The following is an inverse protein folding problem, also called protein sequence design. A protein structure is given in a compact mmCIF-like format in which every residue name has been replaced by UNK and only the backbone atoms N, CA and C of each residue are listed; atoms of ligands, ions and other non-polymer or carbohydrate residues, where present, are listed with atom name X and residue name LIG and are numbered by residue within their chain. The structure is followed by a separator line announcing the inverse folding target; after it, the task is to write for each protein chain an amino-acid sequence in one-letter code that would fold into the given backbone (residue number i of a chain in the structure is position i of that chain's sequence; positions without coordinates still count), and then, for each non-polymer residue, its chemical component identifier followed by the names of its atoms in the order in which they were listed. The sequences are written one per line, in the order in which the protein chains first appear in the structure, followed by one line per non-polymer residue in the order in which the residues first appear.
data_IF_825738747591
#
_entry.id   IF_825738747591
#
_cell.length_a   1.000
_cell.length_b   1.000
_cell.length_c   1.000
_cell.angle_alpha   90.00
_cell.angle_beta   90.00
_cell.angle_gamma   90.00
#
_symmetry.space_group_name_H-M   'P 1'
#
loop_
_entity.id
_entity.type
_entity.pdbx_description
1 polymer ?
#
# COMPACT_ATOMS: atom_id res chain seq x y z
N UNK A 1 5.95 -41.67 10.72
CA UNK A 1 6.72 -40.80 10.60
C UNK A 1 5.94 -39.86 10.40
N UNK A 2 5.10 -39.08 10.42
CA UNK A 2 4.38 -38.10 10.15
C UNK A 2 4.62 -36.75 10.60
N UNK A 3 5.48 -35.70 9.42
CA UNK A 3 5.64 -33.99 10.05
C UNK A 3 4.46 -33.55 9.77
N UNK A 4 3.94 -33.48 10.71
CA UNK A 4 2.86 -32.04 10.73
C UNK A 4 3.48 -30.73 10.20
N UNK A 5 3.17 -30.04 9.07
CA UNK A 5 3.76 -29.13 9.07
C UNK A 5 2.86 -27.95 10.02
N UNK A 6 3.25 -26.63 10.84
CA UNK A 6 2.16 -26.21 11.30
C UNK A 6 1.43 -24.92 10.65
N UNK A 7 0.09 -25.17 10.19
CA UNK A 7 -0.49 -24.04 9.86
C UNK A 7 -0.05 -23.13 10.09
N UNK A 8 0.41 -22.04 9.99
CA UNK A 8 0.14 -20.80 9.71
C UNK A 8 -0.98 -20.16 9.96
N UNK A 9 -1.98 -19.44 10.80
CA UNK A 9 -2.98 -18.88 10.59
C UNK A 9 -2.38 -17.47 10.58
N UNK A 10 -2.56 -17.30 9.18
CA UNK A 10 -2.03 -15.88 8.92
C UNK A 10 -3.46 -14.92 8.98
N UNK A 11 -3.29 -13.88 9.82
CA UNK A 11 -4.32 -13.18 10.54
C UNK A 11 -4.17 -12.13 9.13
N UNK A 12 -5.62 -12.25 8.13
CA UNK A 12 -5.82 -11.81 6.93
C UNK A 12 -6.75 -10.37 7.50
N UNK A 13 -5.87 -9.66 8.74
CA UNK A 13 -6.23 -8.40 9.04
C UNK A 13 -6.13 -7.80 7.91
N UNK A 14 -6.88 -6.68 7.34
CA UNK A 14 -6.18 -5.46 6.59
C UNK A 14 -5.41 -4.58 7.38
N UNK A 15 -4.69 -4.03 6.96
CA UNK A 15 -3.99 -2.59 7.83
C UNK A 15 -5.08 -1.73 8.01
N UNK A 16 -4.45 -1.37 9.14
CA UNK A 16 -5.71 0.07 10.16
C UNK A 16 -6.31 1.15 8.99
N UNK A 17 -4.97 1.15 8.29
CA UNK A 17 -4.96 3.09 7.79
C UNK A 17 -5.74 2.17 6.07
N UNK A 18 -5.85 1.11 5.64
CA UNK A 18 -6.40 1.09 4.76
C UNK A 18 -7.96 1.33 4.66
N UNK A 19 -9.06 0.99 5.24
CA UNK A 19 -10.34 1.76 5.66
C UNK A 19 -10.25 3.74 5.65
N UNK A 20 -9.25 4.08 6.20
CA UNK A 20 -9.09 5.61 6.24
C UNK A 20 -8.54 5.87 5.15
N UNK A 21 -7.88 5.67 4.24
CA UNK A 21 -7.33 5.71 2.74
C UNK A 21 -8.19 5.45 1.65
N UNK A 22 -9.02 4.46 1.87
CA UNK A 22 -10.67 3.95 1.31
C UNK A 22 -11.00 5.39 1.09
N UNK A 23 -11.51 5.49 2.15
CA UNK A 23 -12.56 6.66 2.75
C UNK A 23 -12.09 8.14 1.78
N UNK A 24 -11.31 8.43 1.69
CA UNK A 24 -10.55 9.44 1.39
C UNK A 24 -10.28 9.93 0.12
N UNK A 25 -10.18 8.37 -0.47
CA UNK A 25 -9.95 8.49 -2.28
C UNK A 25 -11.56 8.39 -2.43
N UNK A 26 -12.79 8.08 -1.87
CA UNK A 26 -13.94 7.91 -2.31
C UNK A 26 -14.61 9.55 -2.29
N UNK A 27 -14.41 9.64 -1.07
CA UNK A 27 -15.15 11.02 -0.85
C UNK A 27 -13.59 12.28 -1.82
N UNK A 28 -12.61 11.81 -2.68
CA UNK A 28 -12.37 13.04 -3.54
C UNK A 28 -12.57 12.58 -4.82
N UNK A 29 -12.74 11.35 -5.26
CA UNK A 29 -13.42 10.70 -6.53
C UNK A 29 -13.21 11.63 -7.87
N UNK A 30 -14.02 13.18 -7.42
CA UNK A 30 -14.13 13.87 -8.81
C UNK A 30 -13.03 14.58 -8.99
N UNK A 31 -11.99 14.76 -8.11
CA UNK A 31 -10.66 15.39 -8.23
C UNK A 31 -9.46 14.13 -8.67
N UNK A 32 -9.18 14.30 -9.92
CA UNK A 32 -8.28 13.24 -10.50
C UNK A 32 -7.08 13.15 -9.77
N UNK A 33 -6.55 14.47 -9.71
CA UNK A 33 -4.97 15.20 -8.81
C UNK A 33 -4.91 14.28 -7.08
N UNK A 34 -6.29 13.95 -6.35
CA UNK A 34 -6.48 13.26 -5.06
C UNK A 34 -5.43 11.93 -5.33
N UNK A 35 -6.06 11.61 -6.74
CA UNK A 35 -4.57 10.21 -6.47
C UNK A 35 -3.26 9.81 -6.53
N UNK A 36 -2.70 11.77 -6.63
CA UNK A 36 -0.88 12.05 -6.76
C UNK A 36 -0.55 11.78 -5.64
N UNK A 37 0.51 11.40 -5.67
CA UNK A 37 1.23 11.37 -3.89
C UNK A 37 2.94 11.14 -4.80
N UNK A 38 3.47 12.26 -3.66
CA UNK A 38 4.95 12.40 -3.65
C UNK A 38 5.99 11.33 -3.07
N UNK A 39 6.38 10.75 -4.39
CA UNK A 39 7.66 9.23 -4.38
C UNK A 39 8.95 9.90 -4.04
N UNK A 40 9.85 10.05 -3.13
CA UNK A 40 10.72 10.51 -2.49
C UNK A 40 11.51 8.70 -2.76
N UNK A 41 12.87 9.24 -2.99
CA UNK A 41 13.62 7.67 -3.66
C UNK A 41 15.31 8.33 -3.08
N UNK A 42 16.16 7.27 -2.94
CA UNK A 42 17.28 7.75 -2.94
C UNK A 42 18.06 7.56 -3.97
N UNK A 43 19.01 8.41 -4.76
CA UNK A 43 19.83 8.01 -6.20
C UNK A 43 21.18 7.41 -5.79
N UNK A 44 21.77 6.67 -6.48
CA UNK A 44 23.19 6.06 -6.27
C UNK A 44 24.25 7.02 -5.74
N UNK A 45 23.94 8.26 -6.20
CA UNK A 45 24.93 8.95 -5.83
C UNK A 45 24.67 9.60 -4.37
N UNK A 46 23.23 8.92 -3.50
CA UNK A 46 22.86 9.20 -1.88
C UNK A 46 22.07 10.20 -1.70
N UNK A 47 21.50 11.35 -3.09
CA UNK A 47 21.10 12.24 -2.58
C UNK A 47 19.53 11.76 -2.90
N UNK A 48 18.90 12.19 -1.98
CA UNK A 48 17.11 12.31 -2.84
C UNK A 48 16.72 12.72 -3.63
N UNK A 49 15.88 12.10 -4.42
CA UNK A 49 15.10 12.49 -5.29
C UNK A 49 13.44 12.45 -5.43
N UNK A 50 12.53 13.42 -5.48
CA UNK A 50 11.35 13.61 -5.31
C UNK A 50 10.37 13.51 -6.80
N UNK A 51 9.72 12.61 -7.07
CA UNK A 51 8.83 12.62 -7.79
C UNK A 51 7.31 12.68 -7.63
N UNK A 52 6.17 13.30 -8.21
CA UNK A 52 5.09 12.85 -8.42
C UNK A 52 4.49 11.61 -9.03
N UNK A 53 3.86 10.71 -8.48
CA UNK A 53 3.33 9.78 -9.40
C UNK A 53 1.74 9.05 -8.78
N UNK A 54 1.10 8.75 -9.67
CA UNK A 54 -0.48 8.37 -9.71
C UNK A 54 -0.90 7.20 -8.87
N UNK A 55 -1.59 7.01 -7.77
CA UNK A 55 -1.68 5.64 -7.24
C UNK A 55 -2.93 5.08 -8.17
N UNK A 56 -2.62 3.68 -8.46
CA UNK A 56 -3.34 2.78 -9.52
C UNK A 56 -4.10 1.50 -8.70
N UNK A 57 -4.11 1.71 -7.44
CA UNK A 57 -4.78 1.23 -6.68
C UNK A 57 -3.69 0.06 -5.83
N UNK A 58 -3.83 -0.76 -5.26
CA UNK A 58 -3.59 -1.71 -4.28
C UNK A 58 -3.51 -3.08 -5.34
N UNK A 59 -2.24 -4.10 -5.10
CA UNK A 59 -1.92 -5.54 -5.37
C UNK A 59 -3.32 -6.22 -4.73
N UNK A 60 -3.80 -6.94 -4.82
CA UNK A 60 -4.41 -8.02 -4.53
C UNK A 60 -3.93 -8.85 -3.27
N UNK A 61 -4.57 -9.42 -2.15
CA UNK A 61 -3.81 -10.19 -0.82
C UNK A 61 -2.94 -9.44 -0.48
N UNK A 62 -2.37 -7.95 -0.89
CA UNK A 62 -1.34 -8.01 0.45
C UNK A 62 -1.80 -6.66 1.46
N UNK A 63 -0.48 -6.21 2.09
CA UNK A 63 -0.66 -5.51 3.34
C UNK A 63 -1.67 -5.85 4.53
N UNK A 64 -1.60 -7.21 4.27
CA UNK A 64 -2.19 -8.01 5.53
C UNK A 64 -1.11 -7.65 6.87
N UNK A 65 -1.42 -7.57 8.21
CA UNK A 65 -0.93 -7.52 9.45
C UNK A 65 -0.75 -9.32 10.40
#
# INVERSE_FOLDING_TARGET
MSDSAPSVSISTALAPWRSALGRALHRNRSRPYSRYFQLATVQTNGRPANRTVVFRGFLPDSNQL
#
